data_IF_897285512498
#
_entry.id   IF_897285512498
#
_cell.length_a   1.000
_cell.length_b   1.000
_cell.length_c   1.000
_cell.angle_alpha   90.00
_cell.angle_beta   90.00
_cell.angle_gamma   90.00
#
_symmetry.space_group_name_H-M   'P 1'
#
loop_
_entity.id
_entity.type
_entity.pdbx_description
1 polymer ?
#
# COMPACT_ATOMS: atom_id res chain seq x y z
N UNK A 1 -50.01 -12.68 -50.71
CA UNK A 1 -50.63 -12.04 -49.64
C UNK A 1 -49.26 -12.37 -48.67
N UNK A 2 -48.77 -10.83 -48.12
CA UNK A 2 -48.49 -10.97 -46.57
C UNK A 2 -46.93 -11.58 -46.77
N UNK A 3 -45.83 -11.02 -45.99
CA UNK A 3 -45.73 -9.12 -45.58
C UNK A 3 -44.12 -9.01 -45.33
N UNK A 4 -43.52 -8.08 -46.05
CA UNK A 4 -42.32 -7.81 -45.36
C UNK A 4 -42.07 -7.18 -43.78
N UNK A 5 -40.97 -7.63 -43.20
CA UNK A 5 -40.46 -7.14 -41.91
C UNK A 5 -39.51 -6.48 -41.69
N UNK A 6 -38.99 -5.64 -42.17
CA UNK A 6 -37.28 -5.69 -42.03
C UNK A 6 -36.68 -4.85 -40.37
N UNK A 7 -35.28 -5.58 -40.06
CA UNK A 7 -35.03 -4.93 -38.60
C UNK A 7 -33.44 -5.22 -38.47
N UNK A 8 -32.20 -4.57 -39.13
CA UNK A 8 -31.63 -3.82 -38.11
C UNK A 8 -30.77 -4.40 -36.94
N UNK A 9 -29.47 -5.01 -37.32
CA UNK A 9 -28.58 -4.58 -36.17
C UNK A 9 -28.27 -5.76 -35.07
N UNK A 10 -27.13 -6.10 -34.64
CA UNK A 10 -26.47 -5.21 -33.57
C UNK A 10 -24.93 -6.15 -34.17
N UNK A 11 -24.11 -5.55 -34.64
CA UNK A 11 -22.43 -5.90 -34.49
C UNK A 11 -22.28 -5.97 -33.10
N UNK A 12 -22.18 -6.79 -32.02
CA UNK A 12 -21.76 -6.21 -30.49
C UNK A 12 -20.25 -6.15 -30.99
N UNK A 13 -19.87 -5.06 -31.10
CA UNK A 13 -18.55 -4.46 -30.71
C UNK A 13 -18.58 -4.35 -29.03
N UNK A 14 -18.08 -5.66 -28.64
CA UNK A 14 -17.65 -5.61 -26.96
C UNK A 14 -16.27 -4.98 -27.45
N UNK A 15 -16.06 -3.65 -26.98
CA UNK A 15 -15.12 -2.95 -26.38
C UNK A 15 -15.04 -4.05 -25.33
N UNK A 16 -13.47 -3.89 -25.76
CA UNK A 16 -12.81 -4.61 -24.96
C UNK A 16 -12.30 -3.79 -23.91
N UNK A 17 -12.78 -3.37 -22.83
CA UNK A 17 -11.85 -2.78 -21.70
C UNK A 17 -11.22 -3.45 -21.45
N UNK A 18 -9.88 -3.29 -21.94
CA UNK A 18 -8.95 -3.67 -21.76
C UNK A 18 -8.87 -3.75 -20.15
N UNK A 19 -8.86 -4.35 -19.09
CA UNK A 19 -8.85 -4.26 -17.93
C UNK A 19 -7.16 -4.66 -18.08
N UNK A 20 -6.55 -3.60 -18.18
CA UNK A 20 -4.77 -3.71 -17.93
C UNK A 20 -4.81 -5.00 -16.64
N UNK A 21 -4.53 -6.01 -16.45
CA UNK A 21 -4.30 -6.77 -15.04
C UNK A 21 -2.77 -6.17 -15.09
N UNK A 22 -3.21 -4.93 -14.43
CA UNK A 22 -1.97 -3.91 -13.69
C UNK A 22 -1.62 -5.48 -12.64
N UNK A 23 0.18 -5.76 -12.52
CA UNK A 23 0.86 -6.58 -11.81
C UNK A 23 0.46 -5.87 -10.64
N UNK A 24 0.46 -6.51 -9.60
CA UNK A 24 0.48 -6.14 -8.22
C UNK A 24 2.38 -5.71 -8.22
N UNK A 25 2.54 -4.18 -8.15
CA UNK A 25 4.25 -3.94 -7.87
C UNK A 25 4.12 -4.89 -5.66
N UNK A 26 4.62 -5.32 -5.91
CA UNK A 26 5.32 -5.67 -4.13
C UNK A 26 6.60 -4.97 -4.08
N UNK A 27 6.61 -4.78 -2.84
CA UNK A 27 7.65 -4.14 -2.27
C UNK A 27 8.32 -4.84 -1.13
N UNK A 28 9.42 -5.16 -0.30
CA UNK A 28 9.34 -5.48 0.85
C UNK A 28 11.14 -4.82 1.61
N UNK A 29 10.94 -5.06 2.59
CA UNK A 29 12.35 -3.90 3.56
C UNK A 29 12.12 -5.29 4.73
N UNK A 30 13.36 -6.07 4.89
CA UNK A 30 13.68 -6.67 6.36
C UNK A 30 14.51 -5.66 6.80
N UNK A 31 13.72 -4.94 8.28
CA UNK A 31 14.99 -4.15 9.04
C UNK A 31 16.28 -4.71 9.72
N UNK A 32 17.30 -4.15 10.51
CA UNK A 32 18.03 -4.50 11.57
C UNK A 32 17.52 -5.28 12.49
N UNK A 33 16.32 -4.55 13.16
CA UNK A 33 15.68 -5.49 14.30
C UNK A 33 14.82 -6.74 14.08
N UNK A 34 14.68 -6.69 12.78
CA UNK A 34 13.98 -8.32 12.30
C UNK A 34 12.37 -8.09 12.26
N UNK A 35 12.25 -7.06 11.79
CA UNK A 35 10.41 -6.64 11.46
C UNK A 35 10.79 -6.38 9.49
N UNK A 36 9.58 -7.19 8.83
CA UNK A 36 9.29 -7.02 7.65
C UNK A 36 8.41 -6.18 6.95
N UNK A 37 8.52 -5.27 6.32
CA UNK A 37 7.52 -4.28 5.93
C UNK A 37 7.67 -4.95 4.51
N UNK A 38 6.16 -4.78 3.80
CA UNK A 38 5.81 -5.28 2.65
C UNK A 38 4.84 -4.31 2.33
N UNK A 39 4.75 -3.61 0.97
CA UNK A 39 4.03 -2.86 0.39
C UNK A 39 3.79 -3.86 -0.70
N UNK A 40 1.98 -3.31 -1.05
CA UNK A 40 1.65 -3.17 -2.62
C UNK A 40 0.77 -3.00 -2.70
N UNK A 41 0.84 -2.32 -4.47
CA UNK A 41 -0.39 -2.09 -5.29
C UNK A 41 -1.35 -3.11 -5.78
N UNK A 42 -2.72 -2.57 -4.98
CA UNK A 42 -3.97 -3.37 -5.31
C UNK A 42 -4.50 -3.00 -6.76
N UNK A 43 -4.82 -3.64 -7.57
CA UNK A 43 -6.01 -2.76 -8.23
C UNK A 43 -7.27 -1.66 -7.66
N UNK A 44 -7.48 -0.97 -8.76
CA UNK A 44 -8.06 0.19 -8.68
C UNK A 44 -6.79 1.24 -7.51
N UNK A 45 -6.01 1.66 -7.81
CA UNK A 45 -5.55 2.58 -6.53
C UNK A 45 -5.10 2.34 -5.55
N UNK A 46 -4.70 1.48 -5.15
CA UNK A 46 -5.13 1.15 -3.53
C UNK A 46 -3.83 0.62 -2.80
N UNK A 47 -2.60 1.19 -2.27
CA UNK A 47 -1.37 0.82 -1.54
C UNK A 47 -1.62 0.16 -0.46
N UNK A 48 -1.34 -1.15 -0.37
CA UNK A 48 -1.55 -1.74 1.33
C UNK A 48 -0.47 -1.93 1.69
N UNK A 49 0.02 -2.02 2.77
CA UNK A 49 1.02 -1.80 3.83
C UNK A 49 0.86 -2.95 4.84
N UNK A 50 1.92 -3.90 4.84
CA UNK A 50 2.00 -5.06 6.01
C UNK A 50 3.15 -4.95 7.21
N UNK A 51 2.68 -4.85 8.13
CA UNK A 51 3.99 -4.66 8.96
C UNK A 51 4.05 -6.10 9.44
N UNK A 52 5.27 -7.13 9.68
CA UNK A 52 5.02 -8.16 10.65
C UNK A 52 6.51 -8.98 11.12
N UNK A 53 7.02 -9.25 11.98
CA UNK A 53 8.00 -9.80 12.89
C UNK A 53 8.65 -10.58 11.57
N UNK A 54 10.06 -10.54 11.25
CA UNK A 54 10.27 -11.62 10.55
C UNK A 54 10.91 -13.13 11.94
N UNK A 55 10.67 -14.22 11.39
CA UNK A 55 10.24 -15.13 12.40
C UNK A 55 11.25 -15.28 13.72
N UNK A 56 10.67 -15.89 14.25
CA UNK A 56 11.12 -16.21 16.20
C UNK A 56 11.23 -15.00 16.98
N UNK A 57 10.73 -13.40 16.60
CA UNK A 57 11.19 -12.40 17.43
C UNK A 57 9.41 -12.19 17.99
N UNK A 58 9.62 -13.19 19.57
CA UNK A 58 8.90 -13.05 20.56
C UNK A 58 8.53 -11.40 20.84
N UNK A 59 8.16 -10.47 19.95
CA UNK A 59 8.09 -9.13 20.61
C UNK A 59 6.36 -9.48 21.48
N UNK A 60 6.87 -9.45 22.70
CA UNK A 60 5.71 -9.48 23.63
C UNK A 60 5.67 -7.66 23.71
N UNK A 61 4.37 -7.22 23.35
CA UNK A 61 4.44 -5.74 23.26
C UNK A 61 3.37 -5.30 21.81
N UNK A 62 3.58 -3.56 21.56
CA UNK A 62 2.51 -2.96 20.97
C UNK A 62 3.60 -3.13 19.36
N UNK A 63 2.83 -3.40 18.50
CA UNK A 63 3.49 -2.87 16.98
C UNK A 63 2.43 -2.08 16.71
N UNK A 64 3.49 -0.60 15.96
CA UNK A 64 2.72 0.03 15.48
C UNK A 64 2.89 0.48 13.75
N UNK A 65 2.10 1.09 13.43
CA UNK A 65 2.70 1.83 12.04
C UNK A 65 1.70 3.20 11.64
N UNK A 66 3.00 4.01 11.88
CA UNK A 66 2.43 5.43 11.48
C UNK A 66 3.16 5.87 9.86
N UNK A 67 1.92 6.62 9.21
CA UNK A 67 1.94 7.43 8.56
C UNK A 67 1.59 8.61 8.15
N UNK A 68 3.12 9.51 7.67
CA UNK A 68 3.41 10.74 7.22
C UNK A 68 3.51 11.13 5.47
N UNK A 69 2.56 12.09 4.97
CA UNK A 69 2.71 12.45 3.49
C UNK A 69 3.81 13.27 3.72
N UNK A 70 5.30 12.76 2.81
CA UNK A 70 6.44 14.24 2.86
C UNK A 70 6.46 14.92 1.80
N UNK A 71 5.37 14.92 0.86
CA UNK A 71 4.92 15.41 -0.05
C UNK A 71 3.89 16.40 0.30
N UNK A 72 3.51 17.18 -1.20
CA UNK A 72 2.73 18.00 -1.40
C UNK A 72 1.37 17.35 -2.56
N UNK A 73 1.41 16.58 -2.73
CA UNK A 73 0.94 15.90 -3.62
C UNK A 73 -0.20 15.06 -2.92
N UNK A 74 -1.59 15.91 -3.14
CA UNK A 74 -2.79 15.05 -2.53
C UNK A 74 -3.39 14.31 -3.23
N UNK A 75 -2.92 13.17 -3.06
CA UNK A 75 -3.39 12.05 -3.83
C UNK A 75 -3.92 11.06 -2.96
N UNK A 76 -4.05 11.48 -1.54
CA UNK A 76 -4.73 10.30 -0.72
C UNK A 76 -5.96 10.65 -0.93
N UNK A 77 -7.27 9.95 -0.81
CA UNK A 77 -8.08 9.62 -0.69
C UNK A 77 -8.82 9.43 0.75
N UNK A 78 -8.26 8.15 1.22
CA UNK A 78 -8.49 8.07 3.28
C UNK A 78 -7.17 9.18 3.87
N UNK A 79 -8.09 9.52 5.07
CA UNK A 79 -7.57 10.08 6.59
C UNK A 79 -6.52 9.18 6.24
N UNK A 80 -5.08 9.71 6.43
CA UNK A 80 -3.97 9.16 7.02
C UNK A 80 -3.80 8.68 8.54
N UNK A 81 -4.00 7.98 8.88
CA UNK A 81 -3.69 7.60 10.46
C UNK A 81 -2.45 7.68 10.49
N UNK A 82 -2.45 8.63 11.85
CA UNK A 82 -1.23 9.60 12.66
C UNK A 82 -0.38 7.76 13.02
N UNK A 83 -1.13 7.29 13.59
CA UNK A 83 -0.54 6.08 14.77
C UNK A 83 -1.75 4.59 14.89
N UNK A 84 -1.45 3.89 13.89
CA UNK A 84 -2.11 2.44 14.28
C UNK A 84 -1.23 1.56 14.81
N UNK A 85 -1.58 1.13 16.13
CA UNK A 85 -1.13 0.36 17.57
C UNK A 85 -1.81 -1.43 17.62
N UNK A 86 -1.33 -2.06 17.67
CA UNK A 86 -1.98 -3.35 17.46
C UNK A 86 -0.92 -3.72 19.03
N UNK A 87 -1.59 -4.32 19.77
CA UNK A 87 -1.16 -4.44 21.42
C UNK A 87 -1.58 -6.14 21.43
N UNK A 88 -0.37 -7.11 21.59
CA UNK A 88 -0.15 -8.51 21.78
C UNK A 88 0.46 -9.28 22.83
N UNK A 89 0.51 -10.38 23.58
CA UNK A 89 1.60 -11.26 24.33
C UNK A 89 2.25 -12.09 23.30
N UNK A 90 1.63 -11.84 22.02
CA UNK A 90 1.86 -13.04 20.95
C UNK A 90 1.45 -12.23 19.41
N UNK A 91 2.26 -12.21 18.51
CA UNK A 91 1.71 -11.36 16.96
C UNK A 91 1.93 -12.55 15.92
N UNK A 92 0.49 -13.25 16.11
CA UNK A 92 0.04 -13.90 14.67
C UNK A 92 -0.50 -13.10 13.59
N UNK A 93 0.16 -12.98 12.63
CA UNK A 93 0.42 -12.06 11.43
C UNK A 93 0.26 -10.60 11.51
N UNK A 94 0.35 -10.10 10.27
CA UNK A 94 0.79 -8.55 10.00
C UNK A 94 -0.15 -7.69 10.49
N UNK A 95 0.31 -6.76 11.17
CA UNK A 95 -0.13 -4.95 11.05
C UNK A 95 -0.75 -5.08 9.77
N UNK A 96 -2.15 -4.44 9.27
CA UNK A 96 -2.38 -4.35 7.84
C UNK A 96 -2.92 -2.67 7.96
N UNK A 97 -2.60 -1.84 7.34
CA UNK A 97 -2.88 -0.87 6.81
C UNK A 97 -3.20 -0.76 4.82
N UNK A 98 -4.28 -0.19 4.42
CA UNK A 98 -5.03 0.17 3.27
C UNK A 98 -5.15 1.53 3.20
N UNK A 99 -4.43 2.35 1.80
CA UNK A 99 -5.01 3.52 1.55
C UNK A 99 -5.11 3.67 0.31
N UNK A 100 -6.40 4.42 -0.08
CA UNK A 100 -6.88 5.00 -1.48
C UNK A 100 -6.17 5.88 -2.01
N UNK A 101 -5.65 5.51 -2.91
CA UNK A 101 -5.36 7.22 -3.61
C UNK A 101 -5.48 7.29 -5.23
N UNK A 102 -5.50 8.65 -5.47
CA UNK A 102 -6.33 8.75 -7.07
C UNK A 102 -4.51 9.07 -7.90
N UNK A 103 -4.57 8.16 -8.78
CA UNK A 103 -3.40 8.48 -9.48
C UNK A 103 -3.52 9.22 -10.17
N UNK A 104 -4.70 10.08 -10.72
CA UNK A 104 -4.55 11.24 -12.03
C UNK A 104 -4.11 12.37 -11.37
N UNK A 105 -3.88 12.48 -10.07
CA UNK A 105 -3.10 13.59 -9.29
C UNK A 105 -1.47 13.30 -9.01
N UNK A 106 -0.89 12.33 -9.51
CA UNK A 106 -0.06 11.75 -8.88
C UNK A 106 0.92 11.97 -10.60
N UNK A 107 1.30 13.44 -10.28
CA UNK A 107 2.11 14.87 -11.68
C UNK A 107 3.52 14.54 -10.77
N UNK A 108 3.64 13.85 -10.29
CA UNK A 108 5.46 13.59 -9.61
C UNK A 108 5.23 12.62 -8.72
N UNK A 109 6.22 12.56 -8.11
CA UNK A 109 6.50 11.24 -7.03
C UNK A 109 5.98 11.85 -5.83
N UNK A 110 4.85 10.55 -5.43
CA UNK A 110 4.41 10.58 -3.74
C UNK A 110 5.04 10.15 -2.98
N UNK A 111 6.02 10.82 -2.26
CA UNK A 111 6.59 10.27 -1.13
C UNK A 111 6.04 9.77 0.04
N UNK A 112 5.46 9.11 1.31
CA UNK A 112 4.82 9.16 2.16
C UNK A 112 6.03 7.91 2.98
N UNK A 113 6.47 8.68 4.25
CA UNK A 113 7.07 8.32 5.57
C UNK A 113 6.35 7.32 6.00
N UNK A 114 6.91 6.40 6.48
CA UNK A 114 6.54 5.29 7.22
C UNK A 114 7.19 4.98 7.84
N UNK A 115 6.75 5.61 9.44
CA UNK A 115 7.13 5.21 11.05
C UNK A 115 6.72 3.70 11.60
N UNK A 116 7.24 2.91 11.85
CA UNK A 116 6.98 1.79 12.42
C UNK A 116 7.96 0.93 13.36
N UNK A 117 7.71 0.23 14.31
CA UNK A 117 8.76 -0.76 15.26
C UNK A 117 7.45 -1.42 16.37
N UNK A 118 8.43 -1.87 17.41
CA UNK A 118 7.66 -2.36 18.30
C UNK A 118 8.49 -1.71 19.82
N UNK A 119 6.59 -1.64 20.57
CA UNK A 119 7.40 -1.20 22.26
C UNK A 119 7.62 -2.67 23.02
N UNK A 120 8.49 -2.49 24.13
CA UNK A 120 8.26 -3.59 24.56
C UNK A 120 7.42 -3.26 26.23
N UNK A 121 6.27 -4.07 26.95
CA UNK A 121 5.77 -3.86 27.29
C UNK A 121 6.32 -3.11 29.04
N UNK A 122 7.61 -3.98 29.44
CA UNK A 122 8.20 -3.78 30.88
C UNK A 122 8.96 -3.41 30.61
N UNK A 123 9.75 -2.50 29.47
CA UNK A 123 10.94 -1.75 29.91
C UNK A 123 10.37 -0.18 29.45
N UNK A 124 9.10 -0.37 28.96
CA UNK A 124 8.60 0.72 27.88
C UNK A 124 9.37 1.48 26.78
N UNK A 125 10.79 0.81 26.07
CA UNK A 125 11.31 1.26 25.37
C UNK A 125 10.39 1.11 23.94
N UNK A 126 10.75 1.92 23.13
CA UNK A 126 9.90 1.40 21.46
C UNK A 126 11.49 1.55 20.76
N UNK A 127 11.81 0.05 19.99
CA UNK A 127 12.40 0.50 18.71
C UNK A 127 11.47 0.75 17.52
N UNK A 128 12.12 1.94 17.46
CA UNK A 128 11.53 2.92 15.97
C UNK A 128 12.45 2.51 15.00
N UNK A 129 11.84 2.22 13.26
CA UNK A 129 12.56 2.29 12.51
C UNK A 129 11.60 2.89 11.26
N UNK A 130 12.20 3.79 10.55
CA UNK A 130 11.69 4.46 9.39
C UNK A 130 12.28 3.75 8.23
N UNK A 131 11.09 3.72 7.21
CA UNK A 131 10.80 3.65 5.50
C UNK A 131 10.50 4.61 4.63
N UNK A 132 10.65 4.59 3.85
CA UNK A 132 9.77 6.02 2.79
C UNK A 132 8.97 4.86 1.44
N UNK A 133 7.62 4.92 1.37
CA UNK A 133 6.87 4.79 0.23
C UNK A 133 7.14 5.48 -0.91
N UNK A 134 7.69 5.69 -2.37
CA UNK A 134 7.62 5.99 -3.20
C UNK A 134 6.60 6.04 -4.42
N UNK A 135 5.50 6.81 -4.78
CA UNK A 135 4.61 6.18 -5.57
C UNK A 135 4.87 6.75 -6.78
N UNK A 136 5.31 6.55 -8.14
CA UNK A 136 5.44 7.36 -9.18
C UNK A 136 5.02 6.70 -10.63
N UNK A 137 4.76 7.53 -11.46
CA UNK A 137 3.49 7.19 -13.04
C UNK A 137 4.80 6.77 -13.19
N UNK A 138 5.21 5.81 -14.05
CA UNK A 138 5.58 4.95 -15.30
C UNK A 138 5.50 6.56 -16.39
N UNK A 139 6.09 6.03 -17.77
CA UNK A 139 6.24 6.44 -18.98
C UNK A 139 5.21 5.69 -19.43
N UNK A 140 4.71 4.42 -19.27
CA UNK A 140 4.00 4.06 -19.73
C UNK A 140 2.33 4.00 -19.26
N UNK A 141 2.27 4.82 -18.42
CA UNK A 141 0.84 5.30 -17.51
C UNK A 141 0.56 4.56 -16.62
N UNK A 142 1.55 3.29 -16.35
CA UNK A 142 1.42 2.73 -14.93
C UNK A 142 1.90 3.20 -13.43
N UNK A 143 1.60 2.51 -12.43
CA UNK A 143 2.29 3.58 -11.26
C UNK A 143 3.41 2.43 -10.54
N UNK A 144 4.57 2.70 -10.73
CA UNK A 144 5.40 2.16 -9.77
C UNK A 144 5.74 2.16 -8.39
N UNK A 145 5.67 1.50 -7.48
CA UNK A 145 6.67 1.63 -6.25
C UNK A 145 7.70 0.84 -5.90
N UNK A 146 8.36 1.92 -5.00
CA UNK A 146 9.28 1.47 -4.17
C UNK A 146 9.46 1.74 -2.89
N UNK A 147 10.00 0.65 -1.98
CA UNK A 147 10.44 0.73 -0.63
C UNK A 147 11.50 0.81 -0.07
N UNK A 148 11.98 1.78 0.67
CA UNK A 148 13.19 1.79 0.51
C UNK A 148 13.65 2.43 2.60
N UNK A 149 14.66 1.69 3.25
CA UNK A 149 14.94 2.51 4.52
C UNK A 149 15.09 3.36 4.59
N UNK A 150 14.97 4.31 5.83
CA UNK A 150 15.25 5.81 5.74
C UNK A 150 16.62 5.53 6.86
N UNK A 151 17.41 5.95 6.81
CA UNK A 151 18.62 6.05 8.22
C UNK A 151 17.29 7.45 9.41
N UNK A 152 17.63 7.36 10.30
CA UNK A 152 16.71 8.22 11.55
C UNK A 152 17.96 9.36 11.83
#
# INVERSE_FOLDING_TARGET
MTRLKTTIAVLLAFAFLASTAQADTVASLVTPTGVNVQTHLEAGNKLVIAVLPTNDVKLNGQLGIGLTPRDDQMIWLDDLPSVLMVQGDYFEGPVLQSLAFDSEYLTGPAVMGLTFGACLPDSGICILEEAEITLKRADDGTVDLTLVAVDP
#
